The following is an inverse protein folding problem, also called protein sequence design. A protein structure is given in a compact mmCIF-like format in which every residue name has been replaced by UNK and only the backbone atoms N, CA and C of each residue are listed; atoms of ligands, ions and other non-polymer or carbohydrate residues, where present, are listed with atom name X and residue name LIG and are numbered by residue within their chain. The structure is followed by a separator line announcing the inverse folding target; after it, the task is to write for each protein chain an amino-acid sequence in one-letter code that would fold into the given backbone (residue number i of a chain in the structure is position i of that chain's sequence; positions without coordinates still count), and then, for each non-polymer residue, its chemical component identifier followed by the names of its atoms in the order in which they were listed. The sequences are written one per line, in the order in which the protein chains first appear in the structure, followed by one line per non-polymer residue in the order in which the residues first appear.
data_IF_225013605173
#
_entry.id   IF_225013605173
#
_cell.length_a   1.000
_cell.length_b   1.000
_cell.length_c   1.000
_cell.angle_alpha   90.00
_cell.angle_beta   90.00
_cell.angle_gamma   90.00
#
_symmetry.space_group_name_H-M   'P 1'
#
loop_
_entity.id
_entity.type
_entity.pdbx_description
1 polymer ?
#
# COMPACT_ATOMS: atom_id res chain seq x y z
N UNK A 1 6.36 27.35 -29.11
CA UNK A 1 5.71 27.86 -28.53
C UNK A 1 5.39 27.02 -27.19
N UNK A 2 5.89 26.85 -26.19
CA UNK A 2 5.39 26.38 -24.60
C UNK A 2 4.50 25.34 -24.53
N UNK A 3 4.84 24.60 -24.35
CA UNK A 3 5.68 24.55 -22.68
C UNK A 3 6.47 23.36 -22.46
N UNK A 4 7.73 23.96 -22.25
CA UNK A 4 8.09 23.84 -20.49
C UNK A 4 7.78 22.82 -19.91
N UNK A 5 8.40 21.05 -20.08
CA UNK A 5 8.74 20.28 -19.35
C UNK A 5 9.59 20.99 -18.14
N UNK A 6 8.82 21.92 -17.43
CA UNK A 6 9.46 22.52 -16.21
C UNK A 6 9.80 21.64 -15.10
N UNK A 7 11.11 21.22 -15.32
CA UNK A 7 11.58 20.95 -13.44
C UNK A 7 10.89 21.00 -12.27
N UNK A 8 10.40 19.81 -11.89
CA UNK A 8 9.82 18.97 -10.59
C UNK A 8 8.86 18.49 -10.49
N UNK A 9 8.84 17.40 -11.08
CA UNK A 9 7.81 16.01 -10.87
C UNK A 9 8.63 14.55 -11.07
N UNK A 10 10.26 14.69 -11.33
CA UNK A 10 11.01 13.77 -10.25
C UNK A 10 10.75 13.38 -9.16
N UNK A 11 9.91 13.66 -8.52
CA UNK A 11 9.06 13.22 -7.08
C UNK A 11 8.78 11.33 -7.91
N UNK A 12 9.70 9.88 -7.57
CA UNK A 12 9.06 8.93 -7.85
C UNK A 12 7.60 9.07 -7.09
N UNK A 13 6.73 9.31 -7.24
CA UNK A 13 5.33 9.44 -6.89
C UNK A 13 5.01 8.01 -6.59
N UNK A 14 5.18 7.84 -5.17
CA UNK A 14 5.03 7.05 -4.47
C UNK A 14 3.35 6.05 -4.86
N UNK A 15 3.72 4.71 -5.41
CA UNK A 15 2.39 4.20 -6.30
C UNK A 15 2.16 2.72 -5.38
N UNK A 16 1.28 2.59 -5.31
CA UNK A 16 0.39 1.19 -4.65
C UNK A 16 1.04 0.32 -5.64
N UNK A 17 1.37 -1.16 -4.63
CA UNK A 17 1.68 -1.79 -5.41
C UNK A 17 0.74 -2.87 -6.07
N UNK A 18 -0.79 -2.47 -5.78
CA UNK A 18 -1.75 -3.49 -5.91
C UNK A 18 -2.68 -2.91 -6.96
N UNK A 19 -3.26 -1.12 -6.36
CA UNK A 19 -4.31 -0.75 -7.80
C UNK A 19 -3.17 0.04 -8.79
N UNK A 20 -1.88 0.08 -8.39
CA UNK A 20 -1.02 1.15 -9.30
C UNK A 20 -1.71 2.87 -9.23
N UNK A 21 -2.14 3.16 -8.24
CA UNK A 21 -2.54 4.52 -7.78
C UNK A 21 -1.83 5.32 -7.08
N UNK A 22 -2.01 6.72 -7.24
CA UNK A 22 -0.82 7.25 -5.80
C UNK A 22 -1.20 7.28 -4.73
N UNK A 23 -0.74 8.12 -3.42
CA UNK A 23 -1.48 8.02 -2.76
C UNK A 23 -2.10 9.55 -2.72
N UNK A 24 -3.51 9.61 -2.28
CA UNK A 24 -4.21 10.70 -2.00
C UNK A 24 -3.70 11.19 -0.87
N UNK A 25 -4.60 12.32 0.28
CA UNK A 25 -4.92 12.54 1.57
C UNK A 25 -5.90 11.93 1.73
N UNK A 26 -7.04 11.36 0.74
CA UNK A 26 -7.81 10.62 1.49
C UNK A 26 -7.94 9.06 1.34
N UNK A 27 -6.53 8.66 0.20
CA UNK A 27 -6.07 7.16 0.44
C UNK A 27 -4.84 7.25 0.41
N UNK A 28 -4.34 7.54 1.68
CA UNK A 28 -2.42 7.37 1.69
C UNK A 28 -1.74 6.39 1.84
N UNK A 29 -0.88 6.16 1.14
CA UNK A 29 0.26 5.06 0.67
C UNK A 29 0.91 4.72 2.57
N UNK A 30 1.30 3.48 2.22
CA UNK A 30 1.68 2.93 3.54
C UNK A 30 2.71 2.15 3.18
N UNK A 31 3.73 1.98 4.22
CA UNK A 31 4.86 0.54 3.94
C UNK A 31 4.90 -0.50 4.86
N UNK A 32 4.22 -1.67 4.78
CA UNK A 32 3.89 -2.36 5.73
C UNK A 32 5.02 -3.40 6.20
N UNK A 33 6.28 -3.17 5.26
CA UNK A 33 7.16 -4.31 5.15
C UNK A 33 8.41 -3.26 4.86
N UNK A 34 9.48 -3.84 5.19
CA UNK A 34 10.97 -3.39 5.16
C UNK A 34 11.60 -3.80 3.43
N UNK A 35 10.74 -3.78 2.66
CA UNK A 35 10.71 -3.73 1.13
C UNK A 35 11.02 -2.15 0.50
N UNK A 36 12.45 -1.97 -0.68
CA UNK A 36 12.75 -1.03 -0.70
C UNK A 36 12.12 -0.57 -2.30
N UNK A 37 12.11 0.65 -2.92
CA UNK A 37 11.71 1.13 -3.44
C UNK A 37 10.07 1.51 -3.76
N UNK A 38 9.49 1.49 -4.65
CA UNK A 38 7.87 1.49 -5.32
C UNK A 38 7.14 0.10 -4.55
N UNK A 39 7.78 -0.57 -4.50
CA UNK A 39 6.82 -2.05 -4.19
C UNK A 39 6.74 -2.21 -2.57
N UNK A 40 7.16 -1.10 -1.62
CA UNK A 40 7.15 -0.92 -0.25
C UNK A 40 5.60 -0.41 0.06
N UNK A 41 5.38 0.93 -1.01
CA UNK A 41 4.20 1.12 -0.84
C UNK A 41 2.66 0.64 -1.22
N UNK A 42 1.54 0.39 -0.05
CA UNK A 42 0.19 -0.10 -0.55
C UNK A 42 -0.66 0.89 0.26
N UNK A 43 -1.85 1.01 -0.03
CA UNK A 43 -3.23 1.42 0.09
C UNK A 43 -3.17 0.90 1.38
N UNK A 44 -4.12 1.59 2.41
CA UNK A 44 -4.29 0.70 3.53
C UNK A 44 -5.55 -0.42 2.72
N UNK A 45 -6.80 -0.11 2.55
CA UNK A 45 -7.83 -0.64 1.57
C UNK A 45 -7.36 -1.77 0.86
N UNK A 46 -5.91 -1.85 -0.19
CA UNK A 46 -5.16 -2.95 -0.83
C UNK A 46 -4.84 -3.35 -0.18
N UNK A 47 -4.11 -3.17 0.99
CA UNK A 47 -3.52 -4.42 2.15
C UNK A 47 -4.53 -5.23 2.80
N UNK A 48 -6.09 -4.56 3.10
CA UNK A 48 -6.66 -5.41 3.79
C UNK A 48 -7.39 -6.47 2.70
N UNK A 49 -7.58 -5.99 2.02
CA UNK A 49 -7.66 -6.86 0.88
C UNK A 49 -7.45 -8.00 0.32
N UNK A 50 -5.62 -7.77 0.25
CA UNK A 50 -4.76 -8.46 -0.04
C UNK A 50 -4.83 -9.82 0.99
N UNK A 51 -4.59 -9.19 2.25
CA UNK A 51 -4.68 -10.43 3.37
C UNK A 51 -5.97 -10.82 3.78
N UNK A 52 -7.52 -10.64 3.21
CA UNK A 52 -8.18 -11.17 3.03
C UNK A 52 -8.47 -12.61 1.85
N UNK A 53 -7.53 -12.21 1.09
CA UNK A 53 -7.72 -13.21 -0.30
C UNK A 53 -6.22 -13.92 0.35
N UNK A 54 -4.80 -13.57 0.40
CA UNK A 54 -4.00 -14.29 0.41
C UNK A 54 -3.71 -14.94 1.84
N UNK A 55 -4.50 -14.74 2.95
CA UNK A 55 -4.14 -15.60 4.23
C UNK A 55 -3.04 -15.41 4.87
N UNK A 56 -1.96 -14.51 4.31
CA UNK A 56 -0.82 -14.69 4.41
C UNK A 56 -0.71 -13.45 5.46
N UNK A 57 0.33 -13.22 6.42
CA UNK A 57 0.66 -11.91 7.55
C UNK A 57 2.07 -11.64 7.13
N UNK A 58 2.60 -12.19 6.22
CA UNK A 58 3.83 -11.95 5.62
C UNK A 58 3.86 -11.23 4.20
N UNK A 59 5.02 -10.45 3.77
CA UNK A 59 5.52 -10.24 2.47
C UNK A 59 6.00 -10.98 2.28
N UNK A 60 5.43 -11.17 0.65
CA UNK A 60 6.00 -12.42 -0.06
C UNK A 60 7.38 -12.34 -0.78
N UNK A 61 7.37 -10.86 -0.65
CA UNK A 61 9.30 -10.84 -0.98
C UNK A 61 9.74 -10.76 -0.21
N UNK A 62 10.13 -9.94 1.01
CA UNK A 62 10.74 -9.90 1.64
C UNK A 62 10.91 -10.76 3.17
N UNK A 63 9.70 -11.58 3.18
CA UNK A 63 9.23 -12.55 4.07
C UNK A 63 8.92 -12.06 5.70
N UNK A 64 9.00 -10.45 5.54
CA UNK A 64 9.20 -9.62 6.92
C UNK A 64 7.68 -9.98 7.38
N UNK A 65 7.30 -10.01 8.52
CA UNK A 65 5.80 -9.68 9.06
C UNK A 65 5.45 -8.44 8.73
N UNK A 66 4.27 -8.03 8.35
CA UNK A 66 3.63 -7.32 8.35
C UNK A 66 3.59 -6.53 9.26
N UNK A 67 4.30 -4.94 9.65
CA UNK A 67 3.85 -3.85 10.33
C UNK A 67 2.65 -3.93 10.59
N UNK A 68 1.59 -4.21 10.71
CA UNK A 68 0.06 -3.96 10.75
C UNK A 68 -0.67 -4.58 11.92
N UNK A 69 -1.02 -3.33 13.25
CA UNK A 69 -1.53 -3.94 14.29
C UNK A 69 -2.66 -4.36 13.61
N UNK A 70 -3.63 -5.49 13.94
CA UNK A 70 -4.92 -5.99 13.40
C UNK A 70 -6.03 -5.94 14.73
N UNK A 71 -5.70 -4.96 15.62
CA UNK A 71 -6.55 -4.87 16.64
C UNK A 71 -7.67 -4.35 16.54
N UNK A 72 -8.29 -3.68 15.33
CA UNK A 72 -9.05 -2.79 14.72
C UNK A 72 -9.98 -3.35 13.72
N UNK A 73 -9.60 -4.28 12.88
CA UNK A 73 -9.79 -4.65 11.69
C UNK A 73 -10.02 -6.01 11.39
N UNK A 74 -9.58 -7.01 12.47
CA UNK A 74 -10.28 -8.28 12.38
C UNK A 74 -11.70 -8.57 13.01
N UNK A 75 -11.99 -7.05 13.97
CA UNK A 75 -13.45 -7.43 14.33
C UNK A 75 -14.42 -6.83 12.86
N UNK A 76 -14.20 -6.04 12.06
CA UNK A 76 -14.59 -5.64 10.96
C UNK A 76 -15.19 -6.93 9.71
N UNK A 77 -14.32 -7.76 9.85
CA UNK A 77 -14.33 -8.49 8.43
C UNK A 77 -15.44 -9.90 9.02
N UNK A 78 -14.68 -10.34 10.24
CA UNK A 78 -15.85 -11.57 11.04
C UNK A 78 -17.44 -11.36 11.46
N UNK A 79 -17.87 -10.17 10.47
CA UNK A 79 -19.26 -9.96 11.08
C UNK A 79 -20.35 -9.79 9.79
N UNK A 80 -19.44 -10.48 8.29
CA UNK A 80 -20.23 -10.59 7.37
C UNK A 80 -20.22 -12.29 6.79
N UNK A 81 -20.43 -13.45 7.72
CA UNK A 81 -20.88 -14.17 7.61
C UNK A 81 -22.48 -14.73 7.76
#
# INVERSE_FOLDING_TARGET
CDQADNILVAFSADICRVCRSEGTPEKPLYHPCVCTGSIKFIHQECLVQWLKHSRKEYCELCKHRFAFTPSKYILLVGFFF
#
